data_IF_998876879448
#
_entry.id   IF_998876879448
#
_cell.length_a   1.000
_cell.length_b   1.000
_cell.length_c   1.000
_cell.angle_alpha   90.00
_cell.angle_beta   90.00
_cell.angle_gamma   90.00
#
_symmetry.space_group_name_H-M   'P 1'
#
loop_
_entity.id
_entity.type
_entity.pdbx_description
1 polymer ?
#
# COMPACT_ATOMS: atom_id res chain seq x y z
N UNK A 1 -9.61 -22.47 13.38
CA UNK A 1 -8.98 -21.59 13.14
C UNK A 1 -8.04 -20.78 13.96
N UNK A 2 -6.55 -20.98 14.40
CA UNK A 2 -6.14 -20.31 15.55
C UNK A 2 -5.63 -18.75 14.66
N UNK A 3 -5.59 -17.77 15.10
CA UNK A 3 -5.46 -16.50 14.70
C UNK A 3 -4.24 -16.23 14.80
N UNK A 4 -3.53 -15.72 13.99
CA UNK A 4 -1.96 -15.20 14.19
C UNK A 4 -1.44 -13.85 13.65
N UNK A 5 -1.17 -13.33 15.15
CA UNK A 5 -0.64 -11.80 15.48
C UNK A 5 -0.21 -11.06 14.28
N UNK A 6 0.95 -11.94 13.63
CA UNK A 6 1.48 -11.71 12.15
C UNK A 6 0.61 -10.96 10.94
N UNK A 7 -0.70 -12.28 10.74
CA UNK A 7 -0.93 -11.66 9.56
C UNK A 7 -1.92 -10.56 9.90
N UNK A 8 -2.22 -10.36 11.33
CA UNK A 8 -3.00 -8.86 11.52
C UNK A 8 -1.98 -7.95 11.75
N UNK A 9 -0.87 -8.02 11.69
CA UNK A 9 0.11 -7.25 11.66
C UNK A 9 0.20 -6.59 10.03
N UNK A 10 0.95 -7.35 9.25
CA UNK A 10 1.29 -7.48 7.65
C UNK A 10 -0.11 -6.52 7.10
N UNK A 11 -1.36 -7.26 7.71
CA UNK A 11 -2.86 -6.82 7.19
C UNK A 11 -2.95 -4.86 7.12
N UNK A 12 -2.94 -4.67 8.30
CA UNK A 12 -2.55 -3.24 8.73
C UNK A 12 -1.92 -2.30 8.11
N UNK A 13 -0.16 -3.04 7.51
CA UNK A 13 0.89 -2.26 7.21
C UNK A 13 0.06 -2.33 5.53
N UNK A 14 -0.38 -3.63 4.95
CA UNK A 14 -1.22 -3.14 3.78
C UNK A 14 -2.29 -2.29 3.56
N UNK A 15 -3.25 -2.39 4.20
CA UNK A 15 -4.36 -1.25 4.58
C UNK A 15 -3.23 0.11 4.20
N UNK A 16 -2.74 0.76 5.48
CA UNK A 16 -1.85 1.69 5.40
C UNK A 16 -1.26 2.19 4.06
N UNK A 17 -0.51 1.50 3.53
CA UNK A 17 0.65 1.32 2.31
C UNK A 17 -0.50 2.13 1.44
N UNK A 18 -1.70 1.32 0.80
CA UNK A 18 -3.05 2.04 0.28
C UNK A 18 -3.84 2.97 0.32
N UNK A 19 -4.05 3.26 1.99
CA UNK A 19 -4.23 4.53 1.82
C UNK A 19 -3.06 5.80 1.34
N UNK A 20 -1.71 5.42 1.36
CA UNK A 20 -0.89 6.76 1.60
C UNK A 20 -0.83 6.58 -0.19
N UNK A 21 -0.95 5.57 -0.58
CA UNK A 21 -1.05 5.34 -2.44
C UNK A 21 -1.97 6.04 -2.98
N UNK A 22 -3.34 5.64 -2.95
CA UNK A 22 -4.31 6.72 -3.48
C UNK A 22 -4.11 8.47 -2.67
N UNK A 23 -4.02 8.40 -1.55
CA UNK A 23 -3.75 10.06 -1.12
C UNK A 23 -2.04 10.67 -2.30
N UNK A 24 -0.96 9.93 -2.07
CA UNK A 24 -0.29 10.50 -3.17
C UNK A 24 -0.62 10.53 -4.64
N UNK A 25 -1.68 9.23 -5.24
CA UNK A 25 -1.72 9.21 -6.83
C UNK A 25 -2.77 10.17 -6.95
N UNK A 26 -3.78 11.04 -5.90
CA UNK A 26 -4.59 11.83 -6.29
C UNK A 26 -3.92 13.30 -6.09
N UNK A 27 -2.89 13.93 -5.72
CA UNK A 27 -2.40 14.49 -5.38
C UNK A 27 -1.49 14.88 -6.17
N UNK A 28 -1.14 14.11 -7.53
CA UNK A 28 -0.55 13.73 -8.33
C UNK A 28 -0.55 14.75 -9.63
N UNK A 29 -1.55 14.69 -10.07
CA UNK A 29 -2.31 15.84 -10.64
C UNK A 29 -2.31 17.58 -10.46
N UNK A 30 -1.81 17.49 -9.20
CA UNK A 30 -2.14 18.75 -8.71
C UNK A 30 -0.73 19.86 -9.16
N UNK A 31 0.70 18.93 -8.66
CA UNK A 31 1.92 19.50 -8.75
C UNK A 31 2.81 19.69 -10.25
N UNK A 32 3.17 20.29 -10.26
CA UNK A 32 3.99 20.40 -11.68
C UNK A 32 4.97 19.13 -11.48
N UNK A 33 5.48 18.53 -12.73
CA UNK A 33 6.53 17.05 -12.62
C UNK A 33 7.58 17.62 -12.07
N UNK A 34 8.14 18.95 -12.07
CA UNK A 34 9.31 19.78 -12.06
C UNK A 34 9.81 19.99 -10.84
N UNK A 35 8.43 19.75 -9.79
CA UNK A 35 8.52 20.62 -8.45
C UNK A 35 8.74 19.50 -7.62
N UNK A 36 9.48 20.14 -6.44
CA UNK A 36 10.06 19.06 -5.30
C UNK A 36 8.83 18.39 -4.59
N UNK A 37 7.92 18.68 -4.50
CA UNK A 37 6.76 17.93 -3.62
C UNK A 37 6.00 16.57 -4.76
N UNK A 38 6.28 17.07 -6.07
CA UNK A 38 5.74 15.85 -7.09
C UNK A 38 6.75 14.98 -7.03
N UNK A 39 8.38 15.50 -6.98
CA UNK A 39 9.48 13.95 -6.76
C UNK A 39 9.28 13.50 -5.42
N UNK A 40 8.90 14.22 -3.86
CA UNK A 40 8.39 13.59 -2.97
C UNK A 40 7.13 13.00 -3.29
N UNK A 41 6.19 12.87 -3.40
CA UNK A 41 5.25 12.68 -3.75
C UNK A 41 5.14 11.02 -4.79
N UNK A 42 6.35 10.91 -5.56
CA UNK A 42 6.85 9.95 -6.35
C UNK A 42 7.40 8.84 -5.41
N UNK A 43 8.33 9.55 -4.06
CA UNK A 43 8.87 8.65 -3.71
C UNK A 43 8.27 7.78 -2.93
N UNK A 44 7.04 8.78 -2.67
CA UNK A 44 6.43 7.69 -1.18
C UNK A 44 5.44 7.15 -2.35
N UNK A 45 4.51 7.55 -3.27
CA UNK A 45 3.48 6.35 -4.31
C UNK A 45 4.72 5.14 -4.30
N UNK A 46 5.89 5.17 -4.81
CA UNK A 46 6.91 4.13 -5.17
C UNK A 46 7.56 2.99 -4.15
N UNK A 47 7.52 3.89 -3.04
CA UNK A 47 8.06 3.16 -1.75
C UNK A 47 6.38 2.23 -1.31
N UNK A 48 5.13 2.54 -1.55
CA UNK A 48 4.01 2.14 -1.14
C UNK A 48 3.19 1.53 -2.27
N UNK A 49 3.31 1.49 -3.25
CA UNK A 49 2.92 0.58 -4.34
C UNK A 49 3.20 -1.16 -4.19
N UNK A 50 3.80 -1.85 -3.34
CA UNK A 50 3.76 -3.23 -3.22
C UNK A 50 2.75 -3.50 -2.10
N UNK A 51 1.66 -2.80 -1.66
CA UNK A 51 0.28 -2.89 -0.77
C UNK A 51 -0.38 -3.65 -1.59
N UNK A 52 -0.48 -3.33 -2.94
CA UNK A 52 -1.34 -4.47 -4.00
C UNK A 52 -1.41 -5.68 -3.89
N UNK A 53 -0.29 -6.31 -4.30
CA UNK A 53 0.19 -7.64 -4.16
C UNK A 53 0.35 -8.11 -2.81
N UNK A 54 1.31 -7.48 -1.52
CA UNK A 54 0.89 -7.51 -0.88
C UNK A 54 -0.68 -8.07 -0.51
N UNK A 55 -1.70 -7.55 -0.67
CA UNK A 55 -3.10 -7.53 -0.24
C UNK A 55 -3.66 -9.05 -1.34
N UNK A 56 -3.20 -8.92 -2.37
CA UNK A 56 -3.55 -10.28 -3.14
C UNK A 56 -2.43 -11.60 -2.40
N UNK A 57 -1.68 -11.53 -1.81
CA UNK A 57 -0.59 -12.61 -1.26
C UNK A 57 -1.66 -12.72 -0.04
N UNK A 58 -1.68 -12.12 1.09
CA UNK A 58 -3.16 -11.97 2.41
C UNK A 58 -4.18 -12.80 1.87
N UNK A 59 -4.97 -12.54 0.44
CA UNK A 59 -6.13 -13.21 0.24
C UNK A 59 -6.22 -14.65 -0.33
N UNK A 60 -4.69 -14.89 -0.64
CA UNK A 60 -4.59 -16.48 -1.04
C UNK A 60 -4.35 -17.36 0.01
N UNK A 61 -3.13 -16.63 1.04
CA UNK A 61 -3.39 -17.62 2.28
C UNK A 61 -4.51 -17.67 3.03
N UNK A 62 -5.81 -17.00 3.08
CA UNK A 62 -6.74 -17.19 3.94
C UNK A 62 -7.55 -18.62 2.63
N UNK A 63 -7.45 -18.17 1.58
CA UNK A 63 -8.30 -19.17 0.92
C UNK A 63 -7.72 -20.32 0.77
N UNK A 64 -6.35 -20.84 1.02
CA UNK A 64 -5.69 -21.98 0.66
C UNK A 64 -5.15 -22.79 2.08
N UNK A 65 -6.14 -21.53 3.23
CA UNK A 65 -6.04 -22.28 4.56
C UNK A 65 -7.29 -22.32 5.03
N UNK A 66 -8.48 -22.29 4.12
CA UNK A 66 -9.72 -23.07 4.53
C UNK A 66 -9.77 -24.27 3.33
#
# INVERSE_FOLDING_TARGET
>A
MKRKLYMDVIRIVAIFAVVLLHVAADNFYVFKYTSFEWQVLNVYDSLVRFCVPLFFMISGVLFLRD
#
